data_IF_844883959971
#
_entry.id   IF_844883959971
#
_cell.length_a   1.000
_cell.length_b   1.000
_cell.length_c   1.000
_cell.angle_alpha   90.00
_cell.angle_beta   90.00
_cell.angle_gamma   90.00
#
_symmetry.space_group_name_H-M   'P 1'
#
loop_
_entity.id
_entity.type
_entity.pdbx_description
1 polymer ?
#
# COMPACT_ATOMS: atom_id res chain seq x y z
N UNK A 1 -8.50 5.77 33.79
CA UNK A 1 -7.47 6.53 32.34
C UNK A 1 -7.70 6.21 31.35
N UNK A 2 -8.22 6.69 30.20
CA UNK A 2 -8.54 6.02 28.43
C UNK A 2 -6.94 6.01 28.12
N UNK A 3 -6.74 4.77 27.68
CA UNK A 3 -5.17 4.84 26.53
C UNK A 3 -5.47 5.20 25.47
N UNK A 4 -4.89 6.24 25.31
CA UNK A 4 -4.46 7.21 24.08
C UNK A 4 -4.53 5.94 22.87
N UNK A 5 -5.09 5.91 21.96
CA UNK A 5 -4.63 4.70 20.71
C UNK A 5 -3.24 5.37 20.02
N UNK A 6 -2.60 4.81 19.74
CA UNK A 6 -1.74 4.93 19.20
C UNK A 6 -1.57 4.63 17.83
N UNK A 7 -1.26 5.63 16.66
CA UNK A 7 -1.67 5.28 15.05
C UNK A 7 -0.47 4.80 14.91
N UNK A 8 0.79 4.62 15.12
CA UNK A 8 1.68 3.76 14.44
C UNK A 8 2.37 3.02 15.65
N UNK A 9 2.64 1.59 15.10
CA UNK A 9 3.51 0.84 16.04
C UNK A 9 5.11 0.78 14.67
N UNK A 10 6.32 1.01 15.54
CA UNK A 10 7.23 1.28 14.93
C UNK A 10 8.26 -0.39 15.09
N UNK A 11 8.78 -1.19 14.15
CA UNK A 11 9.00 -2.50 14.85
C UNK A 11 10.50 -2.49 13.97
N UNK A 12 11.70 -2.62 14.37
CA UNK A 12 13.15 -2.22 13.54
C UNK A 12 13.95 -2.52 15.20
N UNK A 13 14.79 -3.32 14.90
CA UNK A 13 15.96 -3.09 15.95
C UNK A 13 16.80 -1.89 15.80
N UNK A 14 17.01 -1.56 14.96
CA UNK A 14 17.74 -0.33 15.35
C UNK A 14 17.02 0.49 15.89
N UNK A 15 18.03 1.00 16.97
CA UNK A 15 17.36 2.39 17.54
C UNK A 15 17.54 3.89 16.93
N UNK A 16 18.77 3.62 16.32
CA UNK A 16 18.84 5.13 15.23
C UNK A 16 17.79 5.09 14.17
N UNK A 17 17.64 4.17 13.91
CA UNK A 17 16.11 4.48 12.97
C UNK A 17 14.72 4.57 13.73
N UNK A 18 14.58 3.67 14.85
CA UNK A 18 13.20 4.06 15.63
C UNK A 18 13.83 5.56 16.40
N UNK A 19 14.52 5.89 16.83
CA UNK A 19 14.39 7.10 16.97
C UNK A 19 14.23 8.62 15.79
N UNK A 20 14.78 7.74 14.64
CA UNK A 20 14.14 8.97 13.38
C UNK A 20 12.81 8.73 13.28
N UNK A 21 11.99 7.79 12.70
CA UNK A 21 10.77 7.82 13.13
C UNK A 21 10.14 7.97 13.84
N UNK A 22 10.69 8.22 15.09
CA UNK A 22 9.16 8.65 15.99
C UNK A 22 9.82 10.13 16.25
N UNK A 23 11.13 10.75 15.89
CA UNK A 23 11.10 12.20 15.91
C UNK A 23 10.03 13.01 14.52
N UNK A 24 9.94 11.74 13.47
CA UNK A 24 9.36 12.59 12.11
C UNK A 24 7.63 12.03 12.73
N UNK A 25 7.26 11.26 13.07
CA UNK A 25 6.03 11.07 13.68
C UNK A 25 5.45 12.03 14.51
N UNK A 26 6.10 12.51 15.78
CA UNK A 26 5.77 13.36 16.31
C UNK A 26 5.98 15.08 15.76
N UNK A 27 6.75 15.26 15.13
CA UNK A 27 6.62 16.27 14.11
C UNK A 27 5.08 16.37 13.30
N UNK A 28 4.76 15.71 13.09
CA UNK A 28 3.41 15.27 12.10
C UNK A 28 2.28 15.05 13.28
N UNK A 29 2.54 15.05 14.43
CA UNK A 29 1.19 14.79 15.31
C UNK A 29 0.79 13.46 15.95
N UNK A 30 1.56 12.25 15.11
CA UNK A 30 1.07 11.86 15.18
C UNK A 30 1.62 10.04 16.44
N UNK A 31 1.02 9.71 17.04
CA UNK A 31 0.80 8.47 18.46
C UNK A 31 1.25 7.64 17.43
N UNK A 32 3.03 6.94 18.34
CA UNK A 32 3.25 5.91 18.11
C UNK A 32 4.10 5.06 19.67
N UNK A 33 3.94 4.24 19.28
CA UNK A 33 4.83 2.50 20.12
C UNK A 33 5.86 2.06 19.48
N UNK A 34 6.89 1.63 20.12
CA UNK A 34 8.13 0.88 19.89
C UNK A 34 8.07 -0.69 20.15
N UNK A 35 8.92 -1.76 19.33
CA UNK A 35 8.90 -2.58 19.37
C UNK A 35 10.18 -2.86 18.82
N UNK A 36 11.07 -3.14 18.98
CA UNK A 36 13.17 -3.51 19.00
C UNK A 36 12.56 -5.63 18.41
N UNK A 37 11.58 -6.44 18.89
CA UNK A 37 11.52 -7.62 18.40
C UNK A 37 10.15 -7.85 17.80
N UNK A 38 10.06 -9.12 16.74
CA UNK A 38 8.83 -9.27 16.28
C UNK A 38 7.72 -10.03 17.50
N UNK A 39 8.49 -10.84 18.89
CA UNK A 39 7.61 -10.81 19.77
C UNK A 39 7.07 -9.71 20.85
N UNK A 40 7.70 -8.88 20.52
CA UNK A 40 7.50 -7.25 21.42
C UNK A 40 6.15 -6.86 20.32
N UNK A 41 6.85 -6.73 18.97
CA UNK A 41 5.37 -6.15 18.31
C UNK A 41 4.46 -6.96 17.83
N UNK A 42 4.29 -8.47 17.82
CA UNK A 42 3.09 -8.75 18.22
C UNK A 42 2.10 -8.76 19.37
N UNK A 43 2.48 -8.83 20.39
CA UNK A 43 2.02 -8.15 21.85
C UNK A 43 1.68 -6.57 21.93
N UNK A 44 2.18 -5.96 21.06
CA UNK A 44 1.63 -4.51 20.96
C UNK A 44 0.83 -4.54 20.29
N UNK A 45 0.61 -5.59 19.08
CA UNK A 45 -0.31 -5.29 18.24
C UNK A 45 -1.87 -6.08 18.72
N UNK A 46 -2.12 -6.60 19.83
CA UNK A 46 -3.46 -6.78 20.34
C UNK A 46 -3.55 -5.71 21.44
N UNK A 47 -2.32 -5.05 21.98
CA UNK A 47 -3.34 -3.90 22.89
C UNK A 47 -4.80 -2.98 22.65
N UNK A 48 -5.38 -2.77 23.55
CA UNK A 48 -6.48 -2.07 23.35
C UNK A 48 -6.14 -0.82 23.83
N UNK A 49 -6.60 0.35 22.95
CA UNK A 49 -6.59 0.36 21.67
C UNK A 49 -5.67 -0.15 20.54
N UNK A 50 -5.44 -1.13 19.46
CA UNK A 50 -4.58 -1.37 19.00
C UNK A 50 -4.07 -0.33 17.55
N UNK A 51 -3.10 -0.11 17.47
CA UNK A 51 -2.44 0.92 16.60
C UNK A 51 -2.67 0.57 14.93
N UNK A 52 -3.18 1.50 14.09
CA UNK A 52 -3.77 1.91 13.10
C UNK A 52 -2.52 0.70 11.58
N UNK A 53 -1.54 1.59 11.96
CA UNK A 53 -0.32 0.84 10.63
C UNK A 53 0.97 -0.06 11.84
N UNK A 54 1.37 -0.31 10.73
CA UNK A 54 3.19 -0.91 11.48
C UNK A 54 3.69 -0.57 10.18
N UNK A 55 5.00 -0.34 10.95
CA UNK A 55 6.17 -0.23 9.91
C UNK A 55 7.22 -0.98 10.26
N UNK A 56 7.45 -1.71 9.46
CA UNK A 56 8.58 -2.97 9.82
C UNK A 56 9.32 -3.24 9.19
N UNK A 57 11.05 -3.48 9.75
CA UNK A 57 11.59 -3.84 9.30
C UNK A 57 11.49 -5.00 9.42
N UNK A 58 12.66 -5.74 8.21
CA UNK A 58 12.23 -7.40 8.16
C UNK A 58 13.47 -7.78 8.91
N UNK A 59 14.46 -7.38 9.03
CA UNK A 59 16.12 -7.49 9.71
C UNK A 59 15.47 -7.76 11.07
N UNK A 60 14.44 -8.60 11.74
CA UNK A 60 14.69 -8.79 13.46
C UNK A 60 15.37 -9.35 14.13
N UNK A 61 15.48 -9.49 15.36
CA UNK A 61 16.56 -10.22 15.91
C UNK A 61 16.27 -11.83 16.37
N UNK A 62 14.76 -11.54 16.81
CA UNK A 62 14.26 -13.02 17.17
C UNK A 62 13.56 -13.52 16.17
N UNK A 63 13.13 -13.23 14.67
CA UNK A 63 12.67 -13.72 13.72
C UNK A 63 12.58 -13.15 12.36
N UNK A 64 12.51 -13.62 11.02
CA UNK A 64 12.13 -13.01 9.70
C UNK A 64 11.16 -12.51 9.73
N UNK A 65 11.03 -10.32 9.79
CA UNK A 65 9.89 -9.70 9.55
C UNK A 65 9.04 -10.51 8.53
N UNK A 66 9.22 -10.95 7.37
CA UNK A 66 8.07 -11.61 6.68
C UNK A 66 6.88 -12.91 7.29
N UNK A 67 7.53 -13.42 8.55
CA UNK A 67 6.70 -14.21 9.23
C UNK A 67 5.69 -13.61 10.04
N UNK A 68 5.65 -12.02 10.25
CA UNK A 68 4.58 -11.87 11.00
C UNK A 68 4.02 -10.98 9.91
N UNK A 69 4.16 -10.12 8.59
CA UNK A 69 3.18 -9.91 8.33
C UNK A 69 2.20 -10.18 8.18
N UNK A 70 1.35 -11.70 7.71
CA UNK A 70 0.50 -12.07 7.73
C UNK A 70 -0.40 -11.68 9.42
N UNK A 71 0.43 -11.75 10.79
CA UNK A 71 0.04 -11.56 11.82
C UNK A 71 -0.57 -9.99 12.05
N UNK A 72 0.00 -9.66 11.75
CA UNK A 72 -0.44 -7.98 11.73
C UNK A 72 -1.49 -7.57 10.93
N UNK A 73 -1.40 -7.95 9.76
CA UNK A 73 -2.40 -7.50 8.74
C UNK A 73 -3.32 -8.30 9.26
N UNK A 74 -3.51 -9.50 9.31
CA UNK A 74 -4.43 -10.27 9.85
C UNK A 74 -5.57 -9.66 11.29
N UNK A 75 -4.69 -8.69 12.14
CA UNK A 75 -5.18 -8.01 13.16
C UNK A 75 -5.79 -6.66 12.68
N UNK A 76 -5.65 -6.52 11.59
CA UNK A 76 -6.24 -5.08 11.34
C UNK A 76 -5.79 -4.03 11.10
N UNK A 77 -4.19 -4.31 10.94
CA UNK A 77 -3.09 -3.51 10.85
C UNK A 77 -2.51 -3.30 9.50
N UNK A 78 -2.74 -1.60 8.73
CA UNK A 78 -1.91 -1.67 7.73
C UNK A 78 -0.16 -1.73 7.84
N UNK A 79 0.35 -2.61 6.92
CA UNK A 79 1.56 -3.30 7.02
C UNK A 79 2.76 -2.23 6.21
N UNK A 80 3.46 -1.70 6.83
CA UNK A 80 4.57 -1.29 5.54
C UNK A 80 5.18 -1.86 6.11
N UNK A 81 6.77 -2.49 5.02
CA UNK A 81 7.58 -2.81 5.13
C UNK A 81 8.88 -2.03 4.43
N UNK A 82 9.63 -1.89 5.51
CA UNK A 82 10.83 -1.27 5.74
C UNK A 82 12.11 -1.93 5.22
N UNK A 83 12.55 -1.78 3.82
CA UNK A 83 13.34 -3.30 3.39
C UNK A 83 14.63 -2.32 2.46
N UNK A 84 15.90 -3.38 2.32
CA UNK A 84 16.83 -2.81 1.66
C UNK A 84 16.45 -2.50 0.20
N UNK A 85 17.59 -1.70 -0.44
CA UNK A 85 16.89 -1.11 -1.72
C UNK A 85 16.93 -2.47 -3.00
N UNK A 86 18.10 -3.80 -3.09
CA UNK A 86 17.73 -4.56 -4.03
C UNK A 86 17.21 -5.56 -3.62
N UNK A 87 16.31 -5.99 -2.63
CA UNK A 87 15.27 -6.91 -2.20
C UNK A 87 14.07 -6.86 -2.81
N UNK A 88 14.34 -7.22 -4.22
CA UNK A 88 13.03 -7.41 -5.42
C UNK A 88 11.77 -8.64 -4.89
N UNK A 89 12.70 -9.69 -4.46
CA UNK A 89 11.91 -10.78 -4.20
C UNK A 89 11.39 -10.40 -2.82
N UNK A 90 12.05 -10.07 -1.29
CA UNK A 90 11.23 -9.54 -0.30
C UNK A 90 10.23 -8.57 -0.37
N UNK A 91 9.96 -7.63 -1.63
CA UNK A 91 8.97 -7.23 -1.53
C UNK A 91 7.92 -7.87 -2.17
N UNK A 92 8.30 -8.22 -3.21
CA UNK A 92 7.11 -9.40 -4.06
C UNK A 92 6.64 -10.30 -2.60
N UNK A 93 7.24 -10.67 -1.92
CA UNK A 93 6.81 -11.46 -0.85
C UNK A 93 5.99 -10.85 0.17
N UNK A 94 6.47 -9.60 0.46
CA UNK A 94 5.84 -8.91 2.20
C UNK A 94 4.88 -8.50 1.21
N UNK A 95 3.98 -8.17 -0.28
CA UNK A 95 3.38 -7.61 -0.64
C UNK A 95 1.99 -9.01 -0.51
N UNK A 96 2.99 -9.91 -0.87
CA UNK A 96 1.77 -11.54 -1.54
C UNK A 96 0.93 -12.00 -0.27
N UNK A 97 2.12 -11.65 0.83
CA UNK A 97 1.74 -12.02 2.44
C UNK A 97 0.89 -11.19 2.96
N UNK A 98 0.39 -10.03 2.01
CA UNK A 98 -0.66 -8.91 2.79
C UNK A 98 -0.06 -7.58 3.22
N UNK A 99 0.97 -7.30 3.27
CA UNK A 99 1.81 -6.21 3.82
C UNK A 99 0.89 -4.83 2.71
N UNK A 100 0.67 -3.90 3.19
CA UNK A 100 -0.16 -3.02 2.26
C UNK A 100 1.21 -2.13 1.49
N UNK A 101 2.04 -1.72 1.70
CA UNK A 101 3.04 -1.16 1.01
C UNK A 101 4.32 -1.56 1.59
N UNK A 102 4.99 -0.95 0.90
CA UNK A 102 6.91 -0.95 1.14
C UNK A 102 7.53 0.29 0.79
N UNK A 103 8.42 0.87 1.51
CA UNK A 103 9.85 1.64 1.56
C UNK A 103 10.67 1.25 1.54
N UNK A 104 11.61 1.47 0.62
CA UNK A 104 12.91 1.41 0.35
C UNK A 104 14.33 2.11 1.80
N UNK A 105 14.76 1.32 1.79
CA UNK A 105 16.39 1.82 2.98
C UNK A 105 17.14 2.35 2.02
N UNK A 106 18.00 3.68 1.68
CA UNK A 106 17.43 4.42 2.45
C UNK A 106 16.27 5.35 2.27
N UNK A 107 15.39 5.97 3.03
CA UNK A 107 14.04 6.47 2.32
C UNK A 107 14.20 7.99 2.86
N UNK A 108 12.94 8.43 2.12
CA UNK A 108 12.75 9.94 2.41
C UNK A 108 12.16 10.42 3.32
N UNK A 109 11.98 10.92 4.78
CA UNK A 109 10.85 10.76 6.19
C UNK A 109 9.43 11.05 5.63
N UNK A 110 9.76 12.04 4.50
CA UNK A 110 8.24 13.08 4.27
C UNK A 110 7.74 11.78 2.91
N UNK A 111 7.92 11.31 2.48
CA UNK A 111 7.65 10.06 1.72
C UNK A 111 6.71 9.17 2.42
N UNK A 112 7.61 8.32 3.13
CA UNK A 112 7.00 7.62 4.49
C UNK A 112 6.02 8.24 5.07
N UNK A 113 6.11 8.96 5.38
CA UNK A 113 4.49 9.86 6.06
C UNK A 113 3.37 10.25 5.51
N UNK A 114 3.77 10.17 4.21
CA UNK A 114 2.49 10.11 3.31
C UNK A 114 1.84 8.96 2.97
N UNK A 115 2.76 8.35 3.10
CA UNK A 115 1.90 6.40 2.93
C UNK A 115 1.87 5.98 4.33
N UNK A 116 2.10 6.47 5.37
CA UNK A 116 1.42 6.45 6.75
C UNK A 116 0.27 7.38 6.53
N UNK A 117 -0.02 8.42 6.56
CA UNK A 117 -0.86 9.15 6.61
C UNK A 117 -2.20 8.64 5.44
N UNK A 118 -1.83 8.02 4.89
CA UNK A 118 -2.55 6.92 3.19
C UNK A 118 -3.32 5.68 4.05
N UNK A 119 -2.45 5.20 4.40
CA UNK A 119 -3.10 3.90 5.70
C UNK A 119 -3.39 4.39 6.37
N UNK A 120 -3.47 5.49 7.63
CA UNK A 120 -4.63 5.88 8.62
C UNK A 120 -5.94 5.93 7.78
N UNK A 121 -5.30 6.75 7.21
CA UNK A 121 -6.92 7.67 6.15
C UNK A 121 -7.72 6.21 6.00
N UNK A 122 -7.09 4.82 5.05
CA UNK A 122 -7.61 3.96 4.85
C UNK A 122 -8.93 3.40 5.78
N UNK A 123 -7.52 2.81 6.91
CA UNK A 123 -8.34 2.38 8.47
C UNK A 123 -9.33 3.42 9.20
N UNK A 124 -9.46 4.61 8.83
CA UNK A 124 -10.56 5.26 9.95
C UNK A 124 -11.55 5.82 8.89
N UNK A 125 -11.61 5.68 7.44
CA UNK A 125 -12.69 6.13 6.65
C UNK A 125 -13.94 5.61 6.84
N UNK A 126 -14.87 6.29 6.99
CA UNK A 126 -16.47 5.43 6.50
C UNK A 126 -16.04 4.51 6.06
N UNK A 127 -17.36 3.62 5.84
CA UNK A 127 -17.59 2.55 5.10
C UNK A 127 -17.93 2.47 3.93
N UNK A 128 -17.25 2.51 2.90
CA UNK A 128 -16.80 2.86 1.78
C UNK A 128 -17.89 1.63 0.89
N UNK A 129 -19.13 2.17 -0.03
CA UNK A 129 -19.74 2.05 -0.86
C UNK A 129 -18.99 1.01 -1.48
N UNK A 130 -19.15 -1.17 -1.43
CA UNK A 130 -18.69 -1.62 -1.95
C UNK A 130 -18.03 -1.67 -3.62
N UNK A 131 -18.96 -0.87 -4.35
CA UNK A 131 -19.01 -0.70 -5.54
C UNK A 131 -18.78 0.91 -5.87
N UNK A 132 -18.11 1.20 -5.15
CA UNK A 132 -17.61 2.80 -5.76
C UNK A 132 -15.87 3.10 -5.22
N UNK A 133 -15.05 3.20 -5.38
CA UNK A 133 -13.50 3.26 -5.24
C UNK A 133 -13.62 4.86 -5.82
N UNK A 134 -12.45 5.55 -4.92
CA UNK A 134 -12.01 6.78 -5.37
C UNK A 134 -10.45 6.87 -5.43
N UNK A 135 -9.63 7.37 -6.26
CA UNK A 135 -8.78 7.32 -6.84
C UNK A 135 -8.46 8.91 -6.97
N UNK A 136 -6.68 9.77 -6.69
CA UNK A 136 -6.87 11.09 -7.31
C UNK A 136 -7.48 12.77 -7.41
N UNK A 137 -8.04 11.95 -8.66
CA UNK A 137 -8.64 13.20 -9.27
C UNK A 137 -10.19 12.18 -9.94
N UNK A 138 -10.55 10.95 -9.60
CA UNK A 138 -11.29 10.56 -10.20
C UNK A 138 -12.49 9.42 -9.28
N UNK A 139 -13.54 8.85 -9.79
CA UNK A 139 -13.87 7.69 -9.16
C UNK A 139 -14.10 6.12 -10.21
N UNK A 140 -14.15 5.44 -9.92
CA UNK A 140 -14.68 4.04 -10.83
C UNK A 140 -15.78 3.73 -9.83
N UNK A 141 -17.31 3.80 -10.80
CA UNK A 141 -18.08 2.79 -10.33
C UNK A 141 -18.57 1.53 -10.65
N UNK A 142 -18.08 -0.05 -10.21
CA UNK A 142 -18.63 -0.73 -10.61
C UNK A 142 -20.12 -1.01 -10.63
N UNK A 143 -20.79 -0.52 -10.16
CA UNK A 143 -22.27 -1.30 -9.97
C UNK A 143 -22.68 -0.41 -11.24
N UNK A 144 -22.31 0.83 -11.81
CA UNK A 144 -22.78 2.17 -13.18
C UNK A 144 -21.49 1.27 -14.12
N UNK A 145 -20.76 0.58 -13.98
CA UNK A 145 -19.67 0.62 -14.77
C UNK A 145 -19.55 1.69 -15.37
N UNK A 146 -19.25 2.78 -14.57
CA UNK A 146 -18.61 4.26 -14.85
C UNK A 146 -17.41 4.49 -14.41
N UNK A 147 -16.08 5.24 -14.75
CA UNK A 147 -15.29 5.60 -14.52
C UNK A 147 -15.40 7.42 -14.78
N UNK A 148 -15.07 8.16 -13.83
CA UNK A 148 -15.22 9.62 -13.67
C UNK A 148 -13.59 10.48 -13.72
N UNK A 149 -13.15 10.95 -14.31
CA UNK A 149 -12.03 11.70 -14.30
C UNK A 149 -12.53 13.55 -13.97
N UNK A 150 -11.74 14.63 -13.11
CA UNK A 150 -11.66 15.52 -13.65
C UNK A 150 -13.49 15.82 -13.86
N UNK A 151 -14.06 15.63 -13.61
CA UNK A 151 -15.85 15.94 -13.56
C UNK A 151 -16.24 15.21 -15.01
N UNK A 152 -15.47 14.67 -15.77
CA UNK A 152 -15.77 13.88 -17.40
C UNK A 152 -15.91 12.37 -16.83
N UNK A 153 -16.74 11.98 -17.93
CA UNK A 153 -16.45 10.33 -18.14
C UNK A 153 -15.85 10.05 -19.19
N UNK A 154 -15.16 9.04 -18.41
CA UNK A 154 -14.24 8.33 -19.32
C UNK A 154 -14.87 6.89 -20.01
N UNK A 155 -14.76 6.75 -21.03
CA UNK A 155 -15.17 5.54 -21.99
C UNK A 155 -13.85 4.55 -22.15
N UNK A 156 -13.94 3.40 -20.72
CA UNK A 156 -13.00 1.95 -20.90
C UNK A 156 -13.40 0.99 -20.99
N UNK A 157 -12.88 0.09 -22.05
CA UNK A 157 -12.86 -1.17 -22.61
C UNK A 157 -13.12 -1.97 -20.92
N UNK A 158 -13.92 -3.14 -21.26
CA UNK A 158 -13.92 -3.98 -20.27
C UNK A 158 -12.58 -4.53 -19.73
N UNK A 159 -11.49 -5.11 -20.35
CA UNK A 159 -10.30 -5.14 -19.70
C UNK A 159 -9.76 -3.99 -18.77
N UNK A 160 -9.77 -2.24 -19.41
CA UNK A 160 -9.22 -1.16 -18.80
C UNK A 160 -10.17 -0.91 -17.69
N UNK A 161 -10.92 -1.25 -17.68
CA UNK A 161 -11.98 -0.74 -16.64
C UNK A 161 -11.72 -2.01 -15.50
N UNK A 162 -11.46 -3.33 -15.42
CA UNK A 162 -10.92 -4.18 -14.81
C UNK A 162 -9.84 -4.07 -14.05
N UNK A 163 -8.72 -3.96 -14.57
CA UNK A 163 -7.61 -3.38 -14.73
C UNK A 163 -7.61 -2.34 -13.39
N UNK A 164 -8.33 -0.73 -13.55
CA UNK A 164 -8.40 0.34 -13.25
C UNK A 164 -8.77 -0.27 -11.40
N UNK A 165 -9.76 -1.06 -11.96
CA UNK A 165 -10.95 -0.94 -10.32
C UNK A 165 -9.90 -2.05 -9.91
N UNK A 166 -8.95 -3.06 -10.22
CA UNK A 166 -7.76 -3.90 -9.28
C UNK A 166 -7.01 -2.84 -8.41
N UNK A 167 -6.41 -1.92 -9.67
CA UNK A 167 -5.51 -0.56 -8.81
C UNK A 167 -6.31 -0.40 -7.75
N UNK A 168 -7.55 -0.10 -7.88
CA UNK A 168 -8.49 1.17 -7.06
C UNK A 168 -8.56 0.72 -5.57
N UNK A 169 -9.10 -1.06 -5.89
CA UNK A 169 -9.16 -1.58 -4.74
C UNK A 169 -8.20 -1.76 -3.89
N UNK A 170 -7.48 -1.55 -4.07
CA UNK A 170 -5.84 -1.09 -3.31
C UNK A 170 -4.79 0.12 -3.53
N UNK A 171 -5.88 0.98 -3.15
CA UNK A 171 -5.72 3.29 -3.58
C UNK A 171 -4.43 2.85 -2.65
N UNK A 172 -3.18 3.65 -3.42
CA UNK A 172 -1.60 3.77 -3.05
C UNK A 172 -1.14 2.98 -2.49
N UNK A 173 -1.39 1.74 -2.70
CA UNK A 173 -1.01 0.34 -2.23
C UNK A 173 -0.01 -0.40 -3.72
N UNK A 174 1.27 -1.02 -4.01
CA UNK A 174 1.59 -1.74 -5.00
C UNK A 174 0.41 -3.00 -5.20
N UNK A 175 0.51 -3.03 -6.48
CA UNK A 175 0.06 -4.58 -6.82
C UNK A 175 0.64 -5.19 -7.72
N UNK A 176 0.93 -6.47 -7.14
CA UNK A 176 2.20 -6.96 -7.93
C UNK A 176 1.62 -7.56 -9.23
N UNK A 177 2.41 -7.97 -10.25
CA UNK A 177 2.18 -8.11 -11.70
C UNK A 177 1.19 -9.19 -11.76
N UNK A 178 1.56 -10.24 -11.24
CA UNK A 178 1.18 -11.56 -10.92
C UNK A 178 0.02 -11.70 -10.24
N UNK A 179 -0.59 -10.63 -9.28
CA UNK A 179 -1.66 -10.31 -8.59
C UNK A 179 -2.98 -9.67 -9.78
N UNK A 180 -2.50 -8.64 -10.45
CA UNK A 180 -2.89 -7.48 -11.80
C UNK A 180 -3.40 -8.58 -12.74
N UNK A 181 -2.52 -9.77 -13.24
CA UNK A 181 -2.44 -10.87 -14.35
C UNK A 181 -3.56 -11.44 -13.72
N UNK A 182 -3.35 -12.11 -12.78
CA UNK A 182 -4.45 -13.05 -11.91
C UNK A 182 -5.79 -12.39 -11.97
N UNK A 183 -6.30 -11.16 -11.49
CA UNK A 183 -7.42 -11.10 -11.25
C UNK A 183 -8.03 -10.48 -12.79
N UNK A 184 -7.01 -9.68 -13.36
CA UNK A 184 -7.62 -9.07 -14.44
C UNK A 184 -8.07 -10.12 -16.22
N UNK A 185 -6.73 -11.26 -16.24
CA UNK A 185 -6.45 -11.87 -17.16
C UNK A 185 -7.30 -14.03 -16.63
N UNK A 186 -7.00 -13.85 -15.40
CA UNK A 186 -6.99 -15.16 -15.24
C UNK A 186 -5.61 -16.09 -14.56
N UNK A 187 -5.52 -17.07 -13.94
CA UNK A 187 -4.53 -17.47 -13.93
C UNK A 187 -3.45 -18.08 -14.66
N UNK A 188 -4.08 -18.57 -15.97
CA UNK A 188 -3.44 -18.89 -16.79
C UNK A 188 -2.70 -17.74 -17.80
N UNK A 189 -2.46 -16.66 -17.40
CA UNK A 189 -1.71 -15.60 -17.80
C UNK A 189 -0.74 -14.76 -16.66
N UNK A 190 -0.40 -15.28 -15.89
CA UNK A 190 0.23 -14.82 -15.13
C UNK A 190 1.75 -14.33 -14.93
N UNK A 191 2.14 -14.63 -16.12
CA UNK A 191 3.45 -14.82 -17.16
C UNK A 191 3.26 -13.66 -18.09
N UNK A 192 1.99 -13.29 -19.04
CA UNK A 192 2.07 -12.94 -19.69
C UNK A 192 2.24 -10.89 -19.66
N UNK A 193 3.33 -10.57 -18.91
CA UNK A 193 3.68 -9.05 -18.56
C UNK A 193 3.01 -8.11 -19.74
N UNK A 194 3.07 -8.67 -21.05
CA UNK A 194 3.55 -8.02 -21.88
C UNK A 194 1.84 -7.51 -22.29
N UNK A 195 0.82 -8.16 -21.82
CA UNK A 195 -0.60 -7.62 -21.78
C UNK A 195 -0.79 -6.56 -21.10
N UNK A 196 -0.53 -6.79 -19.87
CA UNK A 196 -0.43 -5.89 -18.37
C UNK A 196 0.16 -4.47 -18.75
N UNK A 197 1.22 -4.54 -19.82
CA UNK A 197 1.87 -3.35 -19.92
C UNK A 197 1.25 -2.39 -21.33
N UNK A 198 0.79 -2.86 -22.39
CA UNK A 198 -0.24 -2.65 -23.34
C UNK A 198 -1.16 -1.70 -22.54
N UNK A 199 -2.25 -2.90 -21.44
CA UNK A 199 -3.00 -2.38 -20.99
C UNK A 199 -2.84 -0.79 -20.22
N UNK A 200 -1.96 -0.84 -19.36
CA UNK A 200 -1.12 0.14 -18.67
C UNK A 200 -0.99 0.86 -19.57
N UNK A 201 -0.28 0.85 -20.70
CA UNK A 201 -0.33 2.33 -21.50
C UNK A 201 -1.51 2.71 -22.24
N UNK A 202 -2.66 2.08 -22.48
CA UNK A 202 -3.71 1.76 -23.32
C UNK A 202 -4.97 2.91 -21.90
N UNK A 203 -4.72 2.65 -20.73
CA UNK A 203 -5.24 3.15 -19.24
C UNK A 203 -4.48 4.62 -19.13
N UNK A 204 -3.33 4.93 -19.14
CA UNK A 204 -2.26 6.16 -19.22
C UNK A 204 -2.91 7.39 -20.03
N UNK A 205 -3.11 6.91 -21.47
CA UNK A 205 -3.58 7.50 -22.58
C UNK A 205 -5.13 8.17 -22.56
N UNK A 206 -5.66 7.32 -21.55
CA UNK A 206 -6.99 8.05 -21.11
C UNK A 206 -7.09 8.75 -19.52
N UNK A 207 -6.16 8.57 -19.06
CA UNK A 207 -6.57 9.05 -17.45
C UNK A 207 -5.54 9.84 -17.46
N UNK A 208 -4.09 9.80 -17.88
CA UNK A 208 -3.42 10.79 -17.26
C UNK A 208 -3.16 11.99 -18.20
N UNK A 209 -2.75 12.95 -17.27
CA UNK A 209 -2.45 14.62 -17.97
C UNK A 209 -1.56 14.42 -19.72
N UNK A 210 -0.64 13.81 -18.84
CA UNK A 210 0.75 13.65 -19.54
C UNK A 210 1.29 12.02 -19.15
N UNK A 211 0.87 11.49 -20.24
CA UNK A 211 1.03 9.73 -20.51
C UNK A 211 2.33 9.11 -20.32
N UNK A 212 3.15 10.02 -21.02
CA UNK A 212 4.59 10.20 -20.50
C UNK A 212 5.91 10.28 -19.63
N UNK A 213 4.64 11.10 -18.50
CA UNK A 213 4.84 11.34 -17.67
C UNK A 213 3.49 11.09 -16.10
N UNK A 214 3.63 9.70 -15.91
CA UNK A 214 2.55 9.38 -15.18
C UNK A 214 2.39 9.85 -13.89
N UNK A 215 1.57 10.70 -13.89
CA UNK A 215 1.33 10.54 -12.30
C UNK A 215 0.18 9.76 -11.27
N UNK A 216 -0.90 9.24 -12.16
CA UNK A 216 -1.61 8.59 -11.41
C UNK A 216 -1.77 6.93 -11.61
N UNK A 217 -1.00 6.27 -12.62
CA UNK A 217 -1.02 5.31 -12.56
C UNK A 217 0.64 4.69 -12.65
N UNK A 218 1.26 4.60 -11.43
CA UNK A 218 2.59 5.07 -11.23
C UNK A 218 3.33 3.52 -11.26
N UNK A 219 4.48 3.05 -12.39
CA UNK A 219 5.00 1.78 -11.72
C UNK A 219 6.35 1.54 -11.05
N UNK A 220 6.20 0.42 -10.29
CA UNK A 220 7.06 0.08 -9.32
C UNK A 220 7.90 -1.15 -10.15
N UNK A 221 9.10 -1.21 -10.40
CA UNK A 221 9.77 -1.05 -11.22
C UNK A 221 10.31 -2.66 -10.79
N UNK A 222 9.96 -3.93 -11.60
CA UNK A 222 10.20 -5.23 -10.93
C UNK A 222 9.05 -5.66 -10.06
N UNK A 223 7.91 -4.73 -9.55
CA UNK A 223 6.99 -5.33 -8.66
C UNK A 223 5.79 -5.38 -9.22
N UNK A 224 5.25 -4.28 -10.06
CA UNK A 224 4.00 -3.83 -10.18
C UNK A 224 3.43 -2.17 -10.46
N UNK A 225 2.16 -2.26 -9.98
CA UNK A 225 1.37 -0.97 -10.54
C UNK A 225 1.11 -0.31 -9.37
N UNK A 226 0.91 0.68 -9.00
CA UNK A 226 -0.62 1.61 -8.06
C UNK A 226 -1.32 2.43 -8.41
N UNK A 227 -1.81 2.72 -8.54
CA UNK A 227 -2.64 4.34 -8.27
C UNK A 227 -3.28 5.29 -7.51
N UNK A 228 -2.02 6.56 -7.41
CA UNK A 228 -1.90 7.65 -6.46
C UNK A 228 -3.44 7.76 -5.80
N UNK A 229 -3.37 8.24 -4.75
CA UNK A 229 -4.53 8.73 -3.46
C UNK A 229 -4.40 10.35 -3.90
N UNK A 230 -5.23 10.78 -3.62
CA UNK A 230 -4.81 12.91 -3.34
C UNK A 230 -4.54 12.64 -1.48
#
# INVERSE_FOLDING_TARGET
MSRMRSDVLIIDDEAAIRRLLTGALDRSGLTHVEASTAGEALRLAIAEPAPLVALLDLGLPDRDGLEIVPQLAGRGLAVIVLTARDATGEKVAALDLGADDFVTKPFDTEELLARVRSAIRRKSGPVADPALRHFQEGTIDRSAHRVTIRSSQIDLTPREFNLLWALCDHPGRVVTHDKLLTDVWGPAHREDLDYLRVAVRALRRKLELDPAHPKLIINEPGIGYRVAVG
#
